data_IF_687383650053
#
_entry.id   IF_687383650053
#
_cell.length_a   1.000
_cell.length_b   1.000
_cell.length_c   1.000
_cell.angle_alpha   90.00
_cell.angle_beta   90.00
_cell.angle_gamma   90.00
#
_symmetry.space_group_name_H-M   'P 1'
#
loop_
_entity.id
_entity.type
_entity.pdbx_description
1 polymer ?
#
# COMPACT_ATOMS: atom_id res chain seq x y z
N UNK A 1 14.81 -71.99 -41.70
CA UNK A 1 15.54 -71.12 -41.77
C UNK A 1 14.88 -70.12 -42.39
N UNK A 2 14.89 -68.30 -41.93
CA UNK A 2 14.48 -67.48 -42.03
C UNK A 2 13.34 -66.90 -41.66
N UNK A 3 13.80 -65.87 -40.17
CA UNK A 3 12.94 -64.80 -40.02
C UNK A 3 13.22 -64.05 -38.68
N UNK A 4 13.84 -63.66 -38.63
CA UNK A 4 14.83 -62.55 -37.76
C UNK A 4 15.58 -61.04 -38.30
N UNK A 5 14.46 -60.45 -38.77
CA UNK A 5 14.87 -58.79 -38.67
C UNK A 5 13.87 -57.47 -39.00
N UNK A 6 13.03 -58.06 -38.14
CA UNK A 6 11.70 -57.01 -38.48
C UNK A 6 11.27 -56.17 -37.09
N UNK A 7 12.16 -55.65 -36.16
CA UNK A 7 11.91 -55.75 -34.52
C UNK A 7 12.42 -54.44 -34.23
N UNK A 8 13.34 -53.76 -34.78
CA UNK A 8 14.42 -52.41 -34.72
C UNK A 8 14.29 -50.94 -35.38
N UNK A 9 13.04 -50.92 -36.30
CA UNK A 9 13.10 -49.57 -37.31
C UNK A 9 11.65 -48.90 -36.29
N UNK A 10 10.98 -49.49 -35.42
CA UNK A 10 9.41 -48.76 -35.27
C UNK A 10 9.79 -47.69 -33.38
N UNK A 11 10.86 -48.12 -33.27
CA UNK A 11 11.28 -47.67 -31.81
C UNK A 11 12.25 -46.18 -31.80
N UNK A 12 12.79 -45.32 -32.90
CA UNK A 12 13.13 -44.34 -32.72
C UNK A 12 12.16 -43.05 -33.27
N UNK A 13 11.02 -43.39 -33.56
CA UNK A 13 9.97 -42.45 -34.20
C UNK A 13 9.18 -41.86 -32.67
N UNK A 14 9.38 -42.04 -32.21
CA UNK A 14 8.48 -42.04 -30.76
C UNK A 14 8.88 -40.69 -29.25
N UNK A 15 9.96 -40.29 -29.93
CA UNK A 15 10.92 -39.29 -28.83
C UNK A 15 11.03 -38.05 -29.50
N UNK A 16 10.74 -37.42 -30.51
CA UNK A 16 10.61 -36.26 -30.77
C UNK A 16 9.32 -35.43 -30.88
N UNK A 17 8.34 -35.83 -29.76
CA UNK A 17 7.23 -35.17 -29.84
C UNK A 17 6.66 -34.72 -28.90
N UNK A 18 7.81 -33.86 -27.90
CA UNK A 18 7.62 -33.49 -26.32
C UNK A 18 8.33 -32.74 -25.65
N UNK A 19 9.31 -31.52 -26.64
CA UNK A 19 9.19 -30.22 -26.73
C UNK A 19 8.44 -29.08 -27.00
N UNK A 20 7.30 -29.14 -26.18
CA UNK A 20 6.37 -28.05 -25.98
C UNK A 20 6.98 -26.67 -25.15
N UNK A 21 7.67 -25.99 -26.01
CA UNK A 21 8.11 -24.99 -25.38
C UNK A 21 7.16 -24.17 -24.45
N UNK A 22 7.09 -23.82 -23.25
CA UNK A 22 5.99 -23.32 -22.77
C UNK A 22 6.04 -21.81 -23.49
N UNK A 23 5.24 -21.24 -24.40
CA UNK A 23 4.87 -20.36 -24.90
C UNK A 23 5.38 -18.83 -23.95
N UNK A 24 6.48 -18.05 -24.32
CA UNK A 24 6.90 -17.13 -23.26
C UNK A 24 5.19 -16.18 -23.36
N UNK A 25 4.96 -16.02 -22.19
CA UNK A 25 3.37 -15.44 -21.81
C UNK A 25 3.86 -13.87 -22.74
N UNK A 26 2.76 -13.66 -23.50
CA UNK A 26 3.07 -12.32 -24.25
C UNK A 26 3.23 -11.13 -22.82
N UNK A 27 4.41 -10.87 -22.34
CA UNK A 27 4.34 -9.44 -21.61
C UNK A 27 3.64 -8.40 -21.91
N UNK A 28 2.58 -8.03 -21.59
CA UNK A 28 2.12 -6.92 -21.53
C UNK A 28 2.93 -5.75 -22.23
N UNK A 29 2.82 -4.46 -23.15
CA UNK A 29 3.87 -4.01 -23.34
C UNK A 29 3.94 -2.75 -21.99
N UNK A 30 5.33 -2.60 -21.07
CA UNK A 30 5.08 -2.10 -19.90
C UNK A 30 5.24 -0.76 -20.67
N UNK A 31 4.39 0.19 -19.65
CA UNK A 31 4.01 1.74 -19.87
C UNK A 31 5.30 2.67 -18.86
N UNK A 32 6.17 3.44 -19.52
CA UNK A 32 6.90 4.23 -18.47
C UNK A 32 6.86 4.54 -17.31
N UNK A 33 5.56 4.74 -16.96
CA UNK A 33 5.36 4.74 -15.29
C UNK A 33 5.39 3.62 -14.56
N UNK A 34 5.74 2.23 -15.30
CA UNK A 34 6.22 1.06 -14.61
C UNK A 34 7.70 0.67 -14.35
N UNK A 35 8.58 1.56 -14.21
CA UNK A 35 9.50 1.98 -14.42
C UNK A 35 10.15 2.64 -13.65
N UNK A 36 9.22 3.41 -12.99
CA UNK A 36 9.15 4.81 -11.81
C UNK A 36 8.93 3.65 -10.27
N UNK A 37 10.09 4.24 -9.29
CA UNK A 37 10.10 3.62 -8.15
C UNK A 37 9.79 4.64 -7.24
N UNK A 38 8.54 4.82 -6.55
CA UNK A 38 8.44 5.89 -5.57
C UNK A 38 9.16 5.51 -4.24
N UNK A 39 9.89 4.64 -4.09
CA UNK A 39 10.68 4.36 -2.88
C UNK A 39 12.22 4.82 -3.11
N UNK A 40 12.46 5.33 -4.03
CA UNK A 40 13.93 6.16 -4.30
C UNK A 40 13.51 7.24 -2.99
N UNK A 41 14.92 7.74 -2.59
CA UNK A 41 15.52 8.72 -1.69
C UNK A 41 14.06 8.10 -0.26
N UNK A 42 13.56 7.38 -0.09
CA UNK A 42 12.79 7.05 0.67
C UNK A 42 13.54 6.12 2.04
N UNK A 43 14.78 6.64 2.06
CA UNK A 43 15.64 5.74 3.40
C UNK A 43 16.40 6.82 4.20
N UNK A 44 15.46 7.96 4.49
CA UNK A 44 16.08 9.12 5.56
C UNK A 44 15.28 9.06 7.07
N UNK A 45 16.12 9.46 7.11
CA UNK A 45 15.78 10.31 8.86
C UNK A 45 16.15 11.38 8.84
N UNK A 46 15.68 11.99 10.72
CA UNK A 46 16.43 13.05 10.98
C UNK A 46 17.85 13.36 10.91
N UNK A 47 18.62 11.95 11.50
CA UNK A 47 20.17 12.51 11.33
C UNK A 47 20.78 12.10 9.53
N UNK A 48 20.21 11.77 9.16
CA UNK A 48 20.72 11.00 7.76
C UNK A 48 19.57 11.72 6.86
N UNK A 49 19.87 12.77 5.71
CA UNK A 49 18.88 12.86 4.34
C UNK A 49 19.44 12.10 3.15
N UNK A 50 18.95 11.51 2.55
CA UNK A 50 19.31 10.36 1.43
C UNK A 50 18.40 10.64 0.45
N UNK A 51 17.36 11.93 0.43
CA UNK A 51 16.15 11.82 -0.38
C UNK A 51 15.16 12.85 0.07
N UNK A 52 14.55 12.44 1.27
CA UNK A 52 13.59 12.89 1.87
C UNK A 52 11.99 12.76 1.77
N UNK A 53 11.74 11.36 0.60
CA UNK A 53 10.52 10.86 0.02
C UNK A 53 10.20 9.73 1.26
N UNK A 54 8.70 9.75 0.49
CA UNK A 54 8.01 8.76 0.85
C UNK A 54 7.51 7.80 -0.61
N UNK A 55 6.80 6.76 -0.01
CA UNK A 55 6.20 6.28 -1.18
C UNK A 55 4.75 7.30 -1.80
N UNK A 56 5.13 8.01 -2.04
CA UNK A 56 3.78 8.53 -2.56
C UNK A 56 3.07 7.74 -3.36
N UNK A 57 1.37 7.73 -3.61
CA UNK A 57 0.22 7.54 -4.15
C UNK A 57 0.00 8.31 -4.68
N UNK A 58 -0.24 9.05 -5.72
CA UNK A 58 -0.91 10.25 -6.68
C UNK A 58 -1.08 10.29 -7.96
N UNK A 59 -1.81 10.75 -8.15
CA UNK A 59 -2.12 10.94 -9.58
C UNK A 59 -1.11 12.07 -9.90
N UNK A 60 -0.40 12.83 -11.55
CA UNK A 60 -0.28 13.65 -11.55
C UNK A 60 -0.88 14.91 -11.23
N UNK A 61 -0.05 15.99 -10.71
CA UNK A 61 -1.69 17.05 -10.08
C UNK A 61 -2.49 16.88 -9.34
N UNK A 62 -2.31 15.80 -8.45
CA UNK A 62 -2.97 15.59 -7.81
C UNK A 62 -3.14 16.27 -6.47
N UNK A 63 -4.75 16.40 -5.92
CA UNK A 63 -4.70 17.42 -4.58
C UNK A 63 -3.96 16.95 -3.70
N UNK A 64 -3.87 15.31 -3.45
CA UNK A 64 -3.66 14.78 -2.23
C UNK A 64 -2.73 13.67 -2.70
N UNK A 65 -2.34 13.14 -1.43
CA UNK A 65 -1.26 11.83 -1.73
C UNK A 65 -1.24 10.87 -0.52
N UNK A 66 -0.74 9.57 -0.69
CA UNK A 66 -0.93 8.35 0.09
C UNK A 66 0.36 7.88 0.40
N UNK A 67 0.75 7.49 1.54
CA UNK A 67 1.91 6.80 1.63
C UNK A 67 1.31 5.97 2.92
N UNK A 68 2.18 4.94 2.98
CA UNK A 68 2.30 3.97 3.85
C UNK A 68 3.20 4.25 5.19
N UNK A 69 2.63 4.91 6.54
CA UNK A 69 3.23 5.16 7.81
C UNK A 69 4.19 3.91 8.17
N UNK A 70 4.95 4.75 8.16
CA UNK A 70 6.19 3.55 9.62
C UNK A 70 6.59 4.59 10.66
N UNK A 71 7.26 5.72 10.66
CA UNK A 71 7.05 6.45 11.89
C UNK A 71 5.57 6.56 12.72
N UNK A 72 5.88 7.85 13.73
CA UNK A 72 4.31 7.67 14.51
C UNK A 72 3.43 8.87 13.65
N UNK A 73 2.64 9.06 14.66
CA UNK A 73 1.56 10.27 13.67
C UNK A 73 1.95 11.68 14.80
N UNK A 74 2.12 12.16 13.52
CA UNK A 74 3.01 13.70 13.38
C UNK A 74 4.55 13.35 13.21
N UNK A 75 5.09 12.83 13.13
CA UNK A 75 6.39 12.75 12.22
C UNK A 75 6.45 13.05 11.18
N UNK A 76 7.51 13.91 10.89
CA UNK A 76 7.98 14.50 9.26
C UNK A 76 7.88 13.44 8.50
N UNK A 77 8.70 12.24 9.00
CA UNK A 77 9.23 11.03 8.41
C UNK A 77 8.48 10.13 8.35
N UNK A 78 6.83 10.22 7.52
CA UNK A 78 5.93 9.33 7.73
C UNK A 78 6.34 8.05 7.06
N UNK A 79 7.77 7.75 6.05
CA UNK A 79 7.83 6.11 5.89
C UNK A 79 9.52 6.27 5.84
N UNK A 80 10.23 5.71 6.40
CA UNK A 80 11.69 4.72 6.12
C UNK A 80 11.61 3.48 5.59
N UNK A 81 12.43 3.45 4.51
CA UNK A 81 12.66 2.32 3.76
C UNK A 81 12.96 1.16 4.76
N UNK A 82 14.39 1.48 5.47
CA UNK A 82 14.48 0.13 6.75
C UNK A 82 13.79 -0.03 7.60
N UNK A 83 12.84 0.49 7.93
CA UNK A 83 11.53 -0.17 8.75
C UNK A 83 10.80 -0.88 7.94
N UNK A 84 10.19 -1.77 9.43
CA UNK A 84 9.31 -3.29 8.57
C UNK A 84 8.24 -3.87 9.59
N UNK A 85 7.79 -2.37 10.06
CA UNK A 85 5.93 -2.43 10.45
C UNK A 85 5.40 -1.06 9.91
N UNK A 86 4.50 -0.82 9.22
CA UNK A 86 3.44 -0.18 8.57
C UNK A 86 2.42 0.09 10.16
N UNK A 87 2.10 1.15 10.41
CA UNK A 87 1.21 1.65 11.24
C UNK A 87 0.15 1.94 10.86
N UNK A 88 -0.24 2.90 9.21
CA UNK A 88 -1.38 2.88 8.95
C UNK A 88 -0.95 3.66 7.58
N UNK A 89 -2.15 3.70 6.62
CA UNK A 89 -1.64 4.67 5.97
C UNK A 89 -2.47 6.27 5.46
N UNK A 90 -1.61 6.90 5.57
CA UNK A 90 -1.49 8.35 5.46
C UNK A 90 -1.90 9.42 4.72
N UNK A 91 -2.59 10.15 4.45
CA UNK A 91 -2.79 11.35 3.86
C UNK A 91 -2.00 12.35 4.26
N UNK A 92 -1.61 12.93 2.85
CA UNK A 92 -0.92 13.70 3.06
C UNK A 92 -0.75 15.39 2.12
N UNK A 93 -0.90 16.31 1.76
CA UNK A 93 -0.77 17.35 0.88
C UNK A 93 0.73 17.56 0.04
N UNK A 94 1.95 17.89 0.46
CA UNK A 94 3.32 17.76 0.69
C UNK A 94 4.01 16.85 0.83
N UNK A 95 4.49 16.57 -0.08
CA UNK A 95 6.05 15.42 0.27
C UNK A 95 7.13 16.00 0.47
N UNK A 96 7.06 16.44 1.39
CA UNK A 96 8.22 16.86 2.55
C UNK A 96 8.25 17.09 3.61
N UNK A 97 8.82 15.99 4.55
CA UNK A 97 9.10 15.80 5.92
C UNK A 97 10.10 17.21 6.36
N UNK A 98 9.95 18.18 5.73
CA UNK A 98 10.98 19.31 6.85
C UNK A 98 9.95 20.16 7.24
N UNK A 99 8.75 20.07 7.17
CA UNK A 99 7.75 21.22 7.40
C UNK A 99 6.35 20.54 7.83
N UNK A 100 6.98 19.58 8.25
CA UNK A 100 5.83 17.89 9.01
C UNK A 100 4.69 17.79 8.10
N UNK A 101 4.87 17.39 7.20
CA UNK A 101 4.08 17.02 5.59
C UNK A 101 2.65 16.84 5.35
N UNK A 102 2.18 17.57 6.37
CA UNK A 102 0.32 17.75 6.89
C UNK A 102 -0.47 16.81 6.53
N UNK A 103 0.28 15.66 7.31
CA UNK A 103 -0.19 13.97 7.46
C UNK A 103 -1.18 14.01 8.74
N UNK A 104 -2.67 14.68 8.50
CA UNK A 104 -3.07 14.39 9.45
C UNK A 104 -4.11 13.26 9.81
N UNK A 105 -4.13 12.79 8.87
CA UNK A 105 -5.22 10.91 9.07
C UNK A 105 -4.60 9.84 8.66
N UNK A 106 -4.94 8.82 9.34
CA UNK A 106 -4.02 7.92 9.02
C UNK A 106 -5.13 6.57 9.09
N UNK A 107 -5.30 5.65 8.09
CA UNK A 107 -6.61 4.29 7.91
C UNK A 107 -5.75 3.09 8.38
N UNK A 108 -5.83 2.61 8.95
CA UNK A 108 -5.18 1.27 9.19
C UNK A 108 -6.24 -0.18 9.61
N UNK A 109 -6.73 -0.89 8.37
CA UNK A 109 -7.04 -2.24 9.05
C UNK A 109 -6.44 -2.61 10.12
N UNK A 110 -7.00 -3.63 10.62
CA UNK A 110 -6.80 -4.51 11.72
C UNK A 110 -7.82 -5.59 11.95
N UNK A 111 -7.17 -6.58 12.68
CA UNK A 111 -7.80 -8.01 13.32
C UNK A 111 -7.27 -7.81 15.01
N UNK A 112 -8.84 -7.84 15.31
CA UNK A 112 -8.48 -7.38 16.75
C UNK A 112 -9.24 -6.01 17.46
N UNK A 113 -9.80 -5.89 18.15
CA UNK A 113 -10.48 -5.33 19.03
C UNK A 113 -9.65 -4.37 19.93
N UNK A 114 -8.67 -4.97 20.11
CA UNK A 114 -7.86 -4.01 21.21
C UNK A 114 -6.32 -3.36 19.95
N UNK A 115 -6.79 -3.77 18.69
CA UNK A 115 -5.75 -3.12 18.32
C UNK A 115 -5.89 -1.06 17.54
N UNK A 116 -5.85 -0.51 18.99
CA UNK A 116 -6.18 0.60 18.50
C UNK A 116 -4.90 1.65 18.64
N UNK A 117 -4.25 1.64 19.69
CA UNK A 117 -2.96 2.53 19.43
C UNK A 117 -2.07 1.98 18.12
N UNK A 118 -0.92 2.96 18.11
CA UNK A 118 -0.16 2.82 16.97
C UNK A 118 1.00 1.63 17.18
N UNK A 119 1.55 1.26 18.27
CA UNK A 119 2.49 0.31 18.25
C UNK A 119 1.52 -1.04 18.22
N UNK A 120 0.38 -1.50 18.54
CA UNK A 120 -0.57 -2.72 19.07
C UNK A 120 -1.26 -3.24 17.33
N UNK A 121 -1.43 -1.85 16.56
CA UNK A 121 -1.83 -1.94 15.25
C UNK A 121 -0.66 -2.23 14.31
N UNK A 122 0.19 -1.43 14.81
CA UNK A 122 1.55 -1.93 13.44
C UNK A 122 1.81 -2.85 13.33
N UNK A 123 1.86 -3.38 12.05
CA UNK A 123 2.20 -4.86 11.03
C UNK A 123 3.07 -4.82 10.60
N UNK A 124 3.98 -6.18 10.51
CA UNK A 124 5.10 -6.53 9.57
C UNK A 124 4.55 -6.52 8.18
N UNK A 125 5.94 -5.65 7.62
CA UNK A 125 5.75 -6.05 6.20
C UNK A 125 6.58 -6.47 5.98
N UNK A 126 7.03 -7.15 4.53
CA UNK A 126 8.12 -7.07 3.22
C UNK A 126 8.39 -6.39 2.27
N UNK A 127 9.31 -5.66 1.92
CA UNK A 127 9.60 -5.25 0.55
C UNK A 127 9.19 -6.13 -0.64
N UNK A 128 9.56 -7.49 -0.58
CA UNK A 128 9.18 -8.33 -1.59
C UNK A 128 8.07 -8.92 -1.85
N UNK A 129 7.06 -8.41 -0.58
CA UNK A 129 5.48 -8.53 -1.53
C UNK A 129 4.84 -6.99 -0.97
N UNK A 130 6.11 -5.72 -1.29
CA UNK A 130 5.27 -4.47 -1.29
C UNK A 130 5.58 -4.20 -3.20
N UNK A 131 4.34 -3.47 -3.32
CA UNK A 131 3.99 -2.84 -4.62
C UNK A 131 3.93 -1.67 -4.77
N UNK A 132 4.99 -0.35 -5.17
CA UNK A 132 5.11 1.18 -4.79
C UNK A 132 5.19 1.50 -6.00
N UNK A 133 3.90 1.89 -6.46
CA UNK A 133 4.21 2.66 -7.79
C UNK A 133 3.16 4.08 -7.56
N UNK A 134 3.50 5.13 -8.90
CA UNK A 134 2.85 6.38 -8.50
C UNK A 134 0.93 6.24 -8.19
N UNK A 135 0.89 5.30 -9.18
CA UNK A 135 -0.42 5.23 -9.07
C UNK A 135 -0.98 4.03 -8.59
N UNK A 136 -0.34 3.32 -7.78
CA UNK A 136 -1.07 2.06 -7.23
C UNK A 136 0.16 1.22 -6.03
N UNK A 137 -0.70 1.84 -5.25
CA UNK A 137 0.05 0.51 -3.36
C UNK A 137 -0.49 -0.64 -3.10
N UNK A 138 0.25 -1.25 -2.89
CA UNK A 138 0.31 -2.65 -2.57
C UNK A 138 0.78 -3.55 -1.43
N UNK A 139 0.21 -4.06 -0.40
CA UNK A 139 1.55 -4.89 0.72
C UNK A 139 0.71 -5.51 1.12
N UNK A 140 1.13 -6.45 2.06
CA UNK A 140 0.41 -7.49 2.77
C UNK A 140 0.97 -7.09 3.93
N UNK A 141 -0.34 -7.04 5.07
CA UNK A 141 0.17 -6.83 7.01
C UNK A 141 0.07 -8.18 8.00
N UNK A 142 1.38 -8.49 7.72
CA UNK A 142 1.48 -9.90 7.98
C UNK A 142 0.56 -10.29 9.30
N UNK A 143 0.50 -9.49 10.34
CA UNK A 143 0.62 -9.76 11.84
C UNK A 143 -1.12 -9.52 12.11
N UNK A 144 -1.78 -9.20 10.69
CA UNK A 144 -3.28 -8.76 10.92
C UNK A 144 -3.88 -9.86 10.18
N UNK A 145 -2.91 -10.29 9.42
CA UNK A 145 -3.28 -11.27 7.76
C UNK A 145 -4.09 -10.40 6.75
N UNK A 146 -3.60 -9.31 6.50
CA UNK A 146 -4.36 -8.23 5.61
C UNK A 146 -3.48 -7.94 4.64
N UNK A 147 -4.97 -7.90 3.08
CA UNK A 147 -4.25 -7.10 2.13
C UNK A 147 -4.55 -5.66 1.82
N UNK A 148 -3.74 -4.92 2.03
CA UNK A 148 -4.33 -3.52 1.70
C UNK A 148 -3.70 -3.00 0.58
N UNK A 149 -4.70 -2.22 -0.56
CA UNK A 149 -4.40 -2.02 -1.82
C UNK A 149 -4.80 -0.31 -1.80
N UNK A 150 -4.36 0.57 -2.78
CA UNK A 150 -4.68 1.75 -2.46
C UNK A 150 -4.75 2.45 -3.90
N UNK A 151 -5.63 2.91 -4.77
CA UNK A 151 -5.73 3.46 -6.14
C UNK A 151 -6.06 4.91 -5.58
N UNK A 152 -5.08 6.19 -6.57
CA UNK A 152 -5.78 7.13 -6.30
C UNK A 152 -6.22 8.14 -7.09
N UNK A 153 -6.91 8.86 -6.95
CA UNK A 153 -7.46 10.11 -7.92
C UNK A 153 -7.04 11.62 -7.28
N UNK A 154 -7.74 12.08 -8.35
CA UNK A 154 -7.44 13.61 -7.88
C UNK A 154 -7.62 14.54 -6.57
N UNK A 155 -8.32 13.80 -6.08
CA UNK A 155 -8.79 14.18 -4.74
C UNK A 155 -9.39 12.98 -3.63
N UNK A 156 -8.82 12.05 -3.91
CA UNK A 156 -9.43 11.25 -3.15
C UNK A 156 -8.50 9.86 -3.31
N UNK A 157 -8.91 8.75 -2.93
CA UNK A 157 -8.09 6.95 -3.07
C UNK A 157 -9.28 6.35 -3.30
N UNK A 158 -9.26 5.23 -3.60
CA UNK A 158 -10.05 4.35 -3.33
C UNK A 158 -9.11 3.01 -2.71
N UNK A 159 -9.70 2.59 -1.32
CA UNK A 159 -8.81 2.01 -0.72
C UNK A 159 -9.36 0.41 -0.54
N UNK A 160 -8.78 -0.58 -0.68
CA UNK A 160 -9.35 -1.65 -0.57
C UNK A 160 -8.45 -2.38 0.30
N UNK A 161 -8.92 -3.34 1.36
CA UNK A 161 -8.54 -4.45 2.51
C UNK A 161 -8.99 -5.57 2.39
N UNK A 162 -8.40 -6.16 2.29
CA UNK A 162 -8.98 -8.21 1.70
C UNK A 162 -8.28 -8.58 3.47
N UNK A 163 -9.89 -8.70 3.80
CA UNK A 163 -9.46 -9.32 5.44
C UNK A 163 -9.98 -11.08 5.12
N UNK A 164 -8.97 -11.78 5.88
CA UNK A 164 -9.50 -13.34 6.25
C UNK A 164 -10.48 -13.06 7.35
N UNK A 165 -11.23 -14.41 7.03
CA UNK A 165 -12.42 -14.50 7.91
C UNK A 165 -12.26 -14.19 9.45
N UNK A 166 -13.16 -13.33 9.92
CA UNK A 166 -13.03 -13.20 11.25
C UNK A 166 -13.86 -12.05 11.69
N UNK A 167 -14.83 -11.94 12.75
CA UNK A 167 -15.74 -11.24 13.53
C UNK A 167 -14.94 -9.76 14.25
N UNK A 168 -13.67 -9.79 14.21
CA UNK A 168 -12.86 -8.95 15.11
C UNK A 168 -12.34 -8.00 13.67
N UNK A 169 -13.03 -8.02 12.41
CA UNK A 169 -12.36 -6.93 11.35
C UNK A 169 -12.67 -5.27 11.34
N UNK A 170 -11.71 -4.85 11.23
CA UNK A 170 -11.99 -3.26 11.34
C UNK A 170 -10.91 -2.88 10.61
N UNK A 171 -11.14 -0.83 10.84
CA UNK A 171 -10.18 -0.13 9.97
C UNK A 171 -9.92 1.00 11.24
N UNK A 172 -9.25 1.32 11.76
CA UNK A 172 -8.70 2.14 12.62
C UNK A 172 -8.74 3.41 12.07
N UNK A 173 -9.21 4.47 12.39
CA UNK A 173 -9.05 6.18 11.86
C UNK A 173 -7.87 6.88 13.17
N UNK A 174 -6.91 7.38 12.49
CA UNK A 174 -6.50 7.79 13.95
C UNK A 174 -6.49 9.23 13.04
N UNK A 175 -6.18 10.25 14.15
CA UNK A 175 -6.13 11.64 14.08
C UNK A 175 -5.85 12.32 15.26
N UNK A 176 -5.65 13.16 15.13
CA UNK A 176 -4.22 13.77 16.39
C UNK A 176 -5.43 13.88 17.71
N UNK A 177 -5.62 13.23 19.07
CA UNK A 177 -6.34 13.42 20.38
C UNK A 177 -6.40 14.38 19.96
N UNK A 178 -5.77 15.36 20.28
CA UNK A 178 -6.46 17.24 20.27
C UNK A 178 -6.61 18.05 18.99
N UNK A 179 -7.88 18.63 18.97
CA UNK A 179 -7.74 19.44 17.42
C UNK A 179 -8.21 18.72 16.08
N UNK A 180 -9.04 17.25 16.49
CA UNK A 180 -9.63 16.57 15.97
C UNK A 180 -11.17 16.09 15.92
N UNK A 181 -11.68 15.86 15.41
CA UNK A 181 -13.28 15.03 15.77
C UNK A 181 -13.74 14.84 13.98
N UNK A 182 -14.38 13.63 14.51
CA UNK A 182 -14.62 12.24 13.72
C UNK A 182 -15.93 12.18 14.40
N UNK A 183 -17.04 11.60 13.38
CA UNK A 183 -18.11 11.26 13.14
C UNK A 183 -18.68 10.64 12.35
N UNK A 184 -19.76 9.65 13.12
CA UNK A 184 -20.43 9.08 11.47
C UNK A 184 -22.10 9.85 11.30
N UNK A 185 -21.51 10.33 9.57
CA UNK A 185 -22.85 11.00 9.18
C UNK A 185 -23.65 9.93 8.69
N UNK A 186 -23.79 8.83 8.56
CA UNK A 186 -24.59 7.87 8.27
C UNK A 186 -24.32 6.59 8.25
N UNK A 187 -24.42 5.20 7.96
CA UNK A 187 -24.11 4.00 8.57
C UNK A 187 -22.32 3.02 7.49
N UNK A 188 -22.27 3.91 6.53
CA UNK A 188 -21.22 4.28 5.47
C UNK A 188 -19.86 5.17 5.35
N UNK A 189 -20.74 6.05 6.02
CA UNK A 189 -19.95 7.96 6.19
C UNK A 189 -19.61 8.03 7.12
N UNK A 190 -18.34 8.25 6.78
CA UNK A 190 -17.40 9.07 8.60
C UNK A 190 -16.59 9.77 7.74
N UNK A 191 -17.03 11.52 8.73
CA UNK A 191 -16.48 12.38 8.16
C UNK A 191 -15.53 12.87 9.50
N UNK A 192 -14.51 13.85 9.21
CA UNK A 192 -13.99 14.57 9.99
C UNK A 192 -13.16 15.67 9.62
N UNK A 193 -12.64 16.48 10.58
CA UNK A 193 -11.76 17.02 10.46
C UNK A 193 -10.25 17.77 11.37
N UNK A 194 -9.49 18.23 11.28
CA UNK A 194 -8.49 18.28 12.63
C UNK A 194 -8.12 19.84 11.96
N UNK A 195 -7.27 20.18 13.24
CA UNK A 195 -6.78 21.56 12.91
C UNK A 195 -5.08 21.43 13.08
N UNK A 196 -4.42 20.09 13.45
CA UNK A 196 -3.40 19.97 14.00
C UNK A 196 -2.65 19.91 12.58
N UNK A 197 -1.19 19.65 12.63
CA UNK A 197 -0.04 18.86 11.68
C UNK A 197 -0.35 20.02 10.75
N UNK A 198 -0.50 21.01 10.44
CA UNK A 198 -0.74 21.77 9.38
C UNK A 198 0.36 22.79 8.89
N UNK A 199 1.55 23.12 10.23
CA UNK A 199 2.81 24.02 9.67
C UNK A 199 2.23 25.05 9.85
N UNK A 200 1.18 25.61 10.15
CA UNK A 200 0.24 26.90 10.40
C UNK A 200 0.00 27.56 9.16
N UNK A 201 -0.09 26.74 7.75
CA UNK A 201 -0.39 27.55 6.63
C UNK A 201 -1.63 26.79 6.17
N UNK A 202 -2.27 26.01 6.75
CA UNK A 202 -3.83 25.47 6.43
C UNK A 202 -4.19 25.30 8.14
N UNK A 203 -6.16 26.17 7.90
CA UNK A 203 -5.95 25.88 9.07
C UNK A 203 -6.83 24.47 9.89
N UNK A 204 -7.35 24.08 9.00
CA UNK A 204 -7.89 22.45 9.20
C UNK A 204 -7.92 21.54 7.76
N UNK A 205 -8.14 20.26 8.08
CA UNK A 205 -7.69 19.37 6.68
C UNK A 205 -9.31 18.74 7.38
N UNK A 206 -9.89 18.17 6.23
CA UNK A 206 -11.68 17.27 6.07
C UNK A 206 -11.24 16.25 5.65
N UNK A 207 -11.72 14.92 6.27
CA UNK A 207 -11.60 13.79 6.07
C UNK A 207 -12.97 12.96 5.79
N UNK A 208 -13.47 12.70 4.47
CA UNK A 208 -14.68 12.20 4.00
C UNK A 208 -14.38 10.40 3.75
N UNK A 209 -14.82 9.42 4.23
CA UNK A 209 -14.92 8.52 3.95
C UNK A 209 -15.89 7.91 3.73
N UNK A 210 -16.43 6.77 2.68
CA UNK A 210 -17.36 6.30 2.23
C UNK A 210 -17.10 4.21 2.43
N UNK A 211 -17.63 4.17 3.32
CA UNK A 211 -17.30 2.50 2.71
C UNK A 211 -19.05 2.03 0.98
N UNK A 212 -17.46 1.21 0.33
CA UNK A 212 -18.48 0.83 -0.73
C UNK A 212 -18.37 -0.84 -0.59
N UNK A 213 -19.36 -1.75 -0.22
CA UNK A 213 -19.60 -3.09 -0.46
C UNK A 213 -18.79 -3.10 -1.59
N UNK A 214 -17.62 -4.69 -1.97
CA UNK A 214 -17.50 -4.93 -3.15
C UNK A 214 -18.45 -6.58 -3.11
N UNK A 215 -19.02 -6.32 -4.04
CA UNK A 215 -19.84 -7.84 -4.63
C UNK A 215 -19.22 -8.93 -5.23
#
# INVERSE_FOLDING_TARGET
>A
MKSRNIFFAALCAAVLAGCSCPSAGQRSPQRPSDYVSTLVGSQSDFTLSTGNTYPAVALPWGMNFWTPQTGKMGDGWAYTYGAHRIRGFKQTHQPSPWINDYGQFALMPVRGNDKLDEESRASWYSHQAEVAKPYYYKVYLADHDIRAEIAPTERAAMMRFTFPESDESGVVIDAFDRGSQIGMLDARTIVGYTTRNSGGAVSYTHLRAHETEAD
#
